data_IF_008736704696
#
_entry.id   IF_008736704696
#
_cell.length_a   1.000
_cell.length_b   1.000
_cell.length_c   1.000
_cell.angle_alpha   90.00
_cell.angle_beta   90.00
_cell.angle_gamma   90.00
#
_symmetry.space_group_name_H-M   'P 1'
#
loop_
_entity.id
_entity.type
_entity.pdbx_description
1 polymer ?
#
# COMPACT_ATOMS: atom_id res chain seq x y z
N UNK A 1 8.91 -11.55 0.42
CA UNK A 1 8.36 -10.62 2.18
C UNK A 1 9.88 -10.39 3.00
N UNK A 2 9.83 -9.05 2.68
CA UNK A 2 10.75 -8.60 4.07
C UNK A 2 9.95 -8.06 5.37
N UNK A 3 10.89 -8.29 6.05
CA UNK A 3 10.02 -7.19 7.28
C UNK A 3 10.49 -6.20 7.32
N UNK A 4 9.79 -5.32 8.36
CA UNK A 4 9.91 -3.86 8.58
C UNK A 4 10.99 -3.66 9.74
N UNK A 5 11.64 -2.67 9.68
CA UNK A 5 12.53 -2.80 10.87
C UNK A 5 12.03 -2.68 12.12
N UNK A 6 11.21 -1.98 12.30
CA UNK A 6 10.00 -1.38 13.56
C UNK A 6 8.72 -1.66 12.94
N UNK A 7 8.20 -2.19 13.73
CA UNK A 7 6.55 -2.91 13.49
C UNK A 7 6.44 -1.39 13.98
N UNK A 8 5.20 -0.49 12.99
CA UNK A 8 4.10 0.55 13.30
C UNK A 8 2.73 0.37 13.09
N UNK A 9 2.38 1.11 13.57
CA UNK A 9 0.42 1.06 13.52
C UNK A 9 0.28 1.87 12.14
N UNK A 10 -0.68 2.02 11.69
CA UNK A 10 -1.43 2.50 10.33
C UNK A 10 -3.14 2.89 10.96
N UNK A 11 -3.46 3.98 10.67
CA UNK A 11 -5.08 3.84 10.60
C UNK A 11 -5.77 4.63 9.51
N UNK A 12 -6.72 4.09 9.48
CA UNK A 12 -7.80 4.38 8.58
C UNK A 12 -8.11 5.86 8.15
N UNK A 13 -8.44 6.24 7.65
CA UNK A 13 -9.19 7.78 7.01
C UNK A 13 -10.17 8.26 8.17
N UNK A 14 -11.03 7.35 9.18
CA UNK A 14 -11.75 7.50 10.16
C UNK A 14 -11.07 7.50 11.44
N UNK A 15 -9.63 7.09 11.60
CA UNK A 15 -9.33 7.25 12.82
C UNK A 15 -8.54 6.09 13.42
N UNK A 16 -9.87 4.29 12.75
CA UNK A 16 -9.76 3.49 13.03
C UNK A 16 -8.11 2.66 12.84
N UNK A 17 -7.68 1.76 13.88
CA UNK A 17 -6.56 0.86 13.47
C UNK A 17 -6.69 0.34 11.79
N UNK A 18 -6.00 0.00 11.50
CA UNK A 18 -6.20 -0.83 9.89
C UNK A 18 -5.03 -1.92 9.99
N UNK A 19 -6.37 -3.02 10.56
CA UNK A 19 -6.14 -4.09 10.78
C UNK A 19 -5.83 -3.85 12.45
N UNK A 20 -6.17 -5.32 12.77
CA UNK A 20 -5.92 -5.75 14.20
C UNK A 20 -4.45 -5.87 14.87
N UNK A 21 -3.24 -6.06 14.36
CA UNK A 21 -2.06 -5.55 14.61
C UNK A 21 -1.25 -5.01 13.48
N UNK A 22 0.29 -4.47 14.52
CA UNK A 22 1.06 -3.47 13.65
C UNK A 22 1.66 -4.35 12.22
N UNK A 23 2.26 -3.51 11.39
CA UNK A 23 2.32 -4.04 10.46
C UNK A 23 3.80 -4.17 10.50
N UNK A 24 3.99 -5.08 10.06
CA UNK A 24 5.52 -6.41 10.12
C UNK A 24 5.90 -6.83 8.79
N UNK A 25 5.92 -6.43 7.67
CA UNK A 25 6.10 -7.19 6.58
C UNK A 25 6.09 -5.95 5.36
N UNK A 26 7.25 -5.99 4.51
CA UNK A 26 7.05 -5.71 2.86
C UNK A 26 6.84 -6.77 2.05
N UNK A 27 5.97 -6.22 0.87
CA UNK A 27 6.47 -7.08 -0.24
C UNK A 27 6.97 -6.19 -1.75
N UNK A 28 7.39 -6.97 -2.73
CA UNK A 28 7.93 -6.51 -3.63
C UNK A 28 6.86 -6.81 -4.18
N UNK A 29 6.35 -5.76 -5.62
CA UNK A 29 5.08 -5.91 -6.11
C UNK A 29 5.21 -5.62 -7.40
N UNK A 30 4.60 -5.80 -8.33
CA UNK A 30 5.39 -5.50 -9.95
C UNK A 30 3.88 -4.68 -10.32
N UNK A 31 3.66 -3.48 -10.47
CA UNK A 31 2.53 -2.90 -10.93
C UNK A 31 2.42 -2.90 -12.36
N UNK A 32 1.44 -3.30 -13.03
CA UNK A 32 1.03 -2.90 -14.70
C UNK A 32 -0.37 -2.06 -14.66
N UNK A 33 -0.04 -1.13 -15.15
CA UNK A 33 -0.96 -0.30 -15.43
C UNK A 33 -0.93 -0.64 -16.98
N UNK A 34 -2.32 0.36 -17.76
CA UNK A 34 -2.06 -0.08 -19.10
C UNK A 34 -1.47 0.68 -19.87
N UNK A 35 -0.33 1.68 -19.39
CA UNK A 35 0.88 2.70 -20.18
C UNK A 35 2.21 2.64 -19.56
N UNK A 36 1.86 1.63 -18.21
CA UNK A 36 2.90 1.88 -17.21
C UNK A 36 3.46 0.58 -16.47
N UNK A 37 4.74 0.12 -16.21
CA UNK A 37 4.94 -0.87 -15.17
C UNK A 37 6.25 -0.55 -14.70
N UNK A 38 6.12 -0.53 -13.05
CA UNK A 38 7.14 -0.72 -12.15
C UNK A 38 7.03 -1.15 -10.65
N UNK A 39 8.39 -1.42 -10.44
CA UNK A 39 8.17 -2.33 -9.17
C UNK A 39 8.22 -1.48 -7.87
N UNK A 40 7.17 -1.91 -6.90
CA UNK A 40 6.99 -0.80 -5.48
C UNK A 40 7.23 -1.95 -4.52
N UNK A 41 7.72 -1.16 -3.75
CA UNK A 41 8.03 -1.99 -2.44
C UNK A 41 6.11 -1.28 -1.53
N UNK A 42 5.54 -2.58 -1.15
CA UNK A 42 4.29 -2.40 -0.40
C UNK A 42 4.31 -2.77 0.67
N UNK A 43 3.69 -2.37 1.69
CA UNK A 43 3.49 -2.77 3.20
C UNK A 43 2.14 -3.72 3.18
N UNK A 44 2.40 -4.61 3.66
CA UNK A 44 0.99 -5.87 4.39
C UNK A 44 0.40 -5.10 5.31
N UNK A 45 -1.24 -5.34 5.14
CA UNK A 45 -1.91 -5.21 6.37
C UNK A 45 -3.13 -5.90 5.75
N UNK A 46 -4.01 -6.67 6.73
CA UNK A 46 -5.35 -6.70 6.38
C UNK A 46 -6.44 -5.53 6.01
N UNK A 47 -6.80 -5.84 4.42
CA UNK A 47 -7.48 -4.73 4.43
C UNK A 47 -8.97 -5.48 4.03
N UNK A 48 -9.82 -4.60 4.03
CA UNK A 48 -11.59 -5.44 3.63
C UNK A 48 -11.84 -4.87 2.36
N UNK A 49 -11.90 -3.96 2.17
CA UNK A 49 -12.50 -3.36 0.51
C UNK A 49 -11.60 -3.16 -0.37
N UNK A 50 -10.54 -3.43 -0.67
CA UNK A 50 -9.57 -3.54 -1.34
C UNK A 50 -8.61 -4.66 -1.71
N UNK A 51 -7.76 -5.10 -2.86
CA UNK A 51 -6.74 -5.73 -2.58
C UNK A 51 -5.00 -4.65 -2.35
N UNK A 52 -5.37 -3.74 -2.62
CA UNK A 52 -4.33 -2.75 -2.59
C UNK A 52 -4.69 -1.09 -2.54
N UNK A 53 -3.87 -0.20 -1.25
CA UNK A 53 -4.35 1.00 -1.52
C UNK A 53 -2.93 1.78 -2.00
N UNK A 54 -3.23 2.53 -3.39
CA UNK A 54 -2.14 3.47 -3.55
C UNK A 54 -2.14 4.65 -2.91
N UNK A 55 -0.97 5.02 -2.42
CA UNK A 55 -1.11 6.43 -1.47
C UNK A 55 -0.93 7.85 -2.40
N UNK A 56 -0.72 8.94 -1.15
CA UNK A 56 -1.42 10.02 -2.50
C UNK A 56 -0.25 10.56 -3.04
N UNK A 57 1.74 10.05 -2.21
CA UNK A 57 2.56 10.04 -3.17
C UNK A 57 2.20 9.64 -4.18
N UNK A 58 1.73 8.26 -4.84
CA UNK A 58 1.80 7.87 -6.12
C UNK A 58 1.40 8.03 -6.52
N UNK A 59 -0.22 8.94 -6.43
CA UNK A 59 -1.16 9.25 -7.59
C UNK A 59 -0.22 10.76 -8.44
N UNK A 60 0.60 11.45 -7.21
CA UNK A 60 1.22 12.77 -7.87
C UNK A 60 2.02 12.80 -8.36
N UNK A 61 2.90 11.17 -8.33
CA UNK A 61 3.83 10.72 -9.54
C UNK A 61 3.25 10.81 -10.80
N UNK A 62 2.38 9.81 -10.75
CA UNK A 62 2.06 9.04 -12.25
C UNK A 62 0.54 9.52 -12.75
N UNK A 63 0.00 10.15 -11.59
CA UNK A 63 -1.01 10.94 -12.71
C UNK A 63 -2.04 10.09 -13.43
N UNK A 64 -2.31 9.23 -12.82
CA UNK A 64 -3.39 7.87 -13.75
C UNK A 64 -4.34 8.77 -14.31
N UNK A 65 -4.87 7.70 -15.40
CA UNK A 65 -5.98 8.00 -16.00
C UNK A 65 -7.16 7.31 -15.06
N UNK A 66 -8.13 7.92 -14.75
CA UNK A 66 -9.45 7.56 -13.86
C UNK A 66 -10.83 7.26 -14.76
N UNK A 67 -11.14 6.19 -15.07
CA UNK A 67 -12.53 5.55 -15.59
C UNK A 67 -13.71 5.59 -14.84
#
# INVERSE_FOLDING_TARGET
MKLVSKPFEVFNTDGTPSGHKPLTHYADINLKTHSHKEQIEAVVTIIDSADIFLRYDWLIHHNPEID
#
